data_IF_271588379090
#
_entry.id   IF_271588379090
#
_cell.length_a   1.000
_cell.length_b   1.000
_cell.length_c   1.000
_cell.angle_alpha   90.00
_cell.angle_beta   90.00
_cell.angle_gamma   90.00
#
_symmetry.space_group_name_H-M   'P 1'
#
loop_
_entity.id
_entity.type
_entity.pdbx_description
1 polymer ?
#
# COMPACT_ATOMS: atom_id res chain seq x y z
N UNK A 1 -11.56 -24.07 -18.00
CA UNK A 1 -11.04 -25.31 -18.01
C UNK A 1 -10.66 -25.29 -15.80
N UNK A 2 -11.31 -24.93 -14.98
CA UNK A 2 -10.70 -25.35 -13.94
C UNK A 2 -9.92 -26.50 -12.98
N UNK A 3 -9.11 -26.37 -13.24
CA UNK A 3 -8.17 -27.73 -12.72
C UNK A 3 -8.40 -28.11 -11.14
N UNK A 4 -9.05 -28.53 -10.37
CA UNK A 4 -9.16 -28.88 -9.11
C UNK A 4 -8.15 -29.97 -8.40
N UNK A 5 -6.59 -29.59 -8.00
CA UNK A 5 -5.59 -30.10 -7.55
C UNK A 5 -4.90 -29.70 -6.83
N UNK A 6 -4.53 -30.16 -6.11
CA UNK A 6 -3.04 -29.79 -5.18
C UNK A 6 -1.75 -30.19 -6.12
N UNK A 7 -1.17 -29.88 -7.35
CA UNK A 7 -0.15 -30.36 -8.07
C UNK A 7 0.87 -30.72 -7.04
N UNK A 8 2.05 -31.51 -7.48
CA UNK A 8 3.21 -32.22 -6.68
C UNK A 8 3.75 -31.00 -6.56
N UNK A 9 3.31 -29.85 -6.96
CA UNK A 9 4.28 -28.34 -6.67
C UNK A 9 3.59 -27.13 -6.23
N UNK A 10 2.14 -27.80 -5.74
CA UNK A 10 1.48 -26.43 -5.13
C UNK A 10 0.15 -26.12 -6.08
N UNK A 11 -0.15 -25.23 -5.35
CA UNK A 11 -1.10 -24.85 -5.77
C UNK A 11 -1.19 -23.95 -7.22
N UNK A 12 -2.17 -24.35 -8.20
CA UNK A 12 -2.10 -24.07 -9.95
C UNK A 12 -2.31 -22.39 -9.82
N UNK A 13 -2.88 -22.12 -9.11
CA UNK A 13 -3.09 -20.36 -9.48
C UNK A 13 -3.18 -19.88 -8.06
N UNK A 14 -1.90 -19.91 -7.12
CA UNK A 14 -1.71 -19.36 -5.83
C UNK A 14 -2.29 -18.24 -5.67
N UNK A 15 -2.30 -17.20 -6.44
CA UNK A 15 -2.74 -15.60 -5.78
C UNK A 15 -4.34 -15.81 -6.28
N UNK A 16 -4.80 -16.03 -7.00
CA UNK A 16 -6.38 -16.38 -6.95
C UNK A 16 -7.01 -16.78 -5.98
N UNK A 17 -6.24 -18.05 -5.47
CA UNK A 17 -6.58 -18.54 -4.30
C UNK A 17 -6.44 -17.91 -3.17
N UNK A 18 -5.33 -16.92 -3.35
CA UNK A 18 -5.50 -16.05 -1.93
C UNK A 18 -6.58 -15.00 -1.68
N UNK A 19 -7.09 -14.41 -2.80
CA UNK A 19 -7.84 -13.45 -3.28
C UNK A 19 -8.98 -14.02 -2.38
N UNK A 20 -9.58 -12.91 -1.61
CA UNK A 20 -11.47 -12.85 -1.36
C UNK A 20 -12.22 -12.74 -2.44
N UNK A 21 -13.34 -13.91 -1.73
CA UNK A 21 -14.35 -13.78 -2.91
C UNK A 21 -15.26 -12.63 -3.43
N UNK A 22 -14.95 -11.86 -2.28
CA UNK A 22 -15.47 -10.32 -2.21
C UNK A 22 -15.21 -9.42 -3.13
N UNK A 23 -13.65 -9.27 -2.79
CA UNK A 23 -12.79 -8.47 -3.99
C UNK A 23 -12.93 -8.70 -5.16
N UNK A 24 -13.38 -7.22 -5.66
CA UNK A 24 -13.51 -7.00 -7.33
C UNK A 24 -12.45 -5.94 -7.42
N UNK A 25 -11.58 -6.23 -8.44
CA UNK A 25 -10.54 -5.49 -8.89
C UNK A 25 -11.01 -4.48 -9.87
N UNK A 26 -10.96 -3.12 -9.65
CA UNK A 26 -11.44 -2.14 -10.40
C UNK A 26 -11.03 -2.55 -11.85
N UNK A 27 -12.63 -1.39 -13.23
CA UNK A 27 -11.97 -1.97 -14.05
C UNK A 27 -11.31 -0.98 -14.88
N UNK A 28 -10.69 -1.95 -15.94
CA UNK A 28 -9.74 -1.00 -16.21
C UNK A 28 -10.04 -0.23 -17.01
N UNK A 29 -9.30 1.22 -16.35
CA UNK A 29 -9.55 2.88 -16.96
C UNK A 29 -8.87 3.00 -17.96
N UNK A 30 -9.27 3.09 -19.43
CA UNK A 30 -8.11 3.54 -20.42
C UNK A 30 -7.36 5.26 -19.85
N UNK A 31 -6.68 4.85 -21.05
CA UNK A 31 -5.76 6.56 -20.95
C UNK A 31 -6.26 7.66 -21.38
N UNK A 32 -5.32 8.98 -21.47
CA UNK A 32 -6.48 9.85 -22.19
C UNK A 32 -6.42 9.95 -23.26
N UNK A 33 -4.74 9.28 -23.99
CA UNK A 33 -4.87 9.22 -25.09
C UNK A 33 -5.94 8.32 -26.43
N UNK A 34 -6.12 7.19 -25.46
CA UNK A 34 -6.77 6.03 -26.10
C UNK A 34 -8.11 6.73 -25.77
N UNK A 35 -8.57 7.39 -24.82
CA UNK A 35 -10.01 8.04 -24.83
C UNK A 35 -10.73 9.20 -25.89
N UNK A 36 -9.25 9.88 -26.02
CA UNK A 36 -9.45 10.75 -27.10
C UNK A 36 -9.89 10.13 -28.62
N UNK A 37 -8.73 8.95 -28.61
CA UNK A 37 -8.80 7.79 -30.19
C UNK A 37 -9.98 7.26 -30.59
N UNK A 38 -10.65 7.31 -29.20
CA UNK A 38 -12.06 6.71 -29.17
C UNK A 38 -13.47 7.12 -29.84
N UNK A 39 -12.85 8.74 -29.48
CA UNK A 39 -13.97 9.63 -29.96
C UNK A 39 -14.80 10.04 -28.67
N UNK A 40 -14.88 10.97 -27.34
CA UNK A 40 -15.17 11.27 -26.58
C UNK A 40 -15.98 12.94 -26.60
N UNK A 41 -17.03 12.87 -26.03
CA UNK A 41 -17.74 13.93 -25.80
C UNK A 41 -17.42 15.21 -24.65
N UNK A 42 -16.78 14.60 -23.55
CA UNK A 42 -16.49 15.27 -22.62
C UNK A 42 -15.17 16.35 -23.46
N UNK A 43 -15.08 17.51 -22.35
CA UNK A 43 -13.95 18.48 -22.59
C UNK A 43 -13.02 17.86 -22.38
N UNK A 44 -11.83 18.42 -22.70
CA UNK A 44 -10.18 18.29 -22.68
C UNK A 44 -10.23 18.79 -21.10
N UNK A 45 -10.43 19.59 -20.56
CA UNK A 45 -10.12 19.78 -19.50
C UNK A 45 -10.60 18.98 -18.29
N UNK A 46 -11.81 18.26 -18.52
CA UNK A 46 -12.64 17.43 -17.53
C UNK A 46 -12.17 16.49 -17.62
N UNK A 47 -11.84 16.02 -19.18
CA UNK A 47 -10.64 14.65 -18.96
C UNK A 47 -9.26 14.60 -18.17
N UNK A 48 -8.52 16.04 -18.36
CA UNK A 48 -7.33 15.89 -17.54
C UNK A 48 -7.87 15.77 -16.29
N UNK A 49 -8.61 16.33 -15.47
CA UNK A 49 -9.15 16.34 -14.14
C UNK A 49 -9.25 15.14 -14.01
N UNK A 50 -9.84 14.31 -14.60
CA UNK A 50 -9.78 12.85 -14.49
C UNK A 50 -9.22 12.07 -14.52
N UNK A 51 -8.29 12.21 -15.03
CA UNK A 51 -7.19 11.47 -15.85
C UNK A 51 -5.80 12.30 -16.53
N UNK A 52 -5.09 11.39 -15.64
CA UNK A 52 -3.69 12.13 -15.72
C UNK A 52 -3.40 11.92 -17.17
N UNK A 53 -2.56 12.87 -17.91
CA UNK A 53 -2.18 12.71 -19.16
C UNK A 53 -1.65 11.78 -19.80
N UNK A 54 -0.64 11.33 -18.73
CA UNK A 54 0.23 10.49 -18.74
C UNK A 54 0.24 8.72 -18.36
N UNK A 55 -1.05 8.79 -17.84
CA UNK A 55 -1.09 7.17 -16.64
C UNK A 55 -2.64 6.96 -16.89
N UNK A 56 -3.41 7.91 -17.26
CA UNK A 56 -4.66 7.94 -16.85
C UNK A 56 -5.10 8.14 -15.66
N UNK A 57 -6.40 7.60 -15.28
CA UNK A 57 -6.55 7.73 -13.52
C UNK A 57 -5.74 7.42 -12.78
N UNK A 58 -5.22 8.40 -11.72
CA UNK A 58 -3.65 8.16 -10.95
C UNK A 58 -4.75 7.86 -9.47
N UNK A 59 -4.68 6.57 -9.35
CA UNK A 59 -5.90 5.73 -8.21
C UNK A 59 -4.49 4.69 -7.30
N UNK A 60 -3.44 4.51 -8.07
CA UNK A 60 -2.56 3.67 -7.62
C UNK A 60 -2.73 2.31 -8.17
N UNK A 61 -3.47 1.66 -8.69
CA UNK A 61 -3.77 0.58 -9.22
C UNK A 61 -2.95 0.53 -11.00
N UNK A 62 -2.52 -0.64 -10.82
CA UNK A 62 -1.57 -0.71 -11.88
C UNK A 62 -2.58 -0.89 -13.49
N UNK A 63 -3.86 -1.53 -13.32
CA UNK A 63 -4.58 -1.50 -14.42
C UNK A 63 -4.18 -2.29 -15.14
N UNK A 64 -2.88 -3.73 -14.65
CA UNK A 64 -2.40 -5.08 -15.40
C UNK A 64 -1.74 -4.51 -16.37
N UNK A 65 -1.17 -3.33 -16.38
CA UNK A 65 -0.16 -2.69 -16.77
C UNK A 65 1.44 -2.57 -15.82
N UNK A 66 2.59 -3.57 -16.06
CA UNK A 66 3.70 -2.87 -15.28
C UNK A 66 4.67 -1.51 -15.23
N UNK A 67 4.49 -1.01 -16.76
CA UNK A 67 4.87 0.58 -16.91
C UNK A 67 4.38 1.54 -16.32
N UNK A 68 2.28 1.36 -15.88
CA UNK A 68 1.87 2.26 -14.92
C UNK A 68 1.86 1.76 -13.45
N UNK A 69 2.36 0.64 -13.26
CA UNK A 69 2.53 0.50 -11.87
C UNK A 69 3.79 1.91 -11.53
N UNK A 70 4.88 1.62 -12.63
CA UNK A 70 6.25 2.16 -12.05
C UNK A 70 6.12 3.66 -12.18
N UNK A 71 5.48 3.93 -12.83
CA UNK A 71 5.23 5.75 -13.07
C UNK A 71 4.26 5.78 -11.85
N UNK A 72 3.32 5.10 -11.33
CA UNK A 72 2.43 5.60 -9.98
C UNK A 72 3.54 5.77 -8.72
N UNK A 73 4.17 4.87 -9.00
CA UNK A 73 4.90 4.48 -7.30
C UNK A 73 5.84 5.83 -7.74
N UNK A 74 6.29 5.92 -8.76
CA UNK A 74 7.43 7.24 -9.01
C UNK A 74 6.51 8.61 -8.40
N UNK A 75 5.49 8.78 -8.68
CA UNK A 75 4.65 9.53 -8.24
C UNK A 75 4.15 9.72 -6.87
N UNK A 76 4.32 8.32 -5.95
CA UNK A 76 4.33 8.56 -4.65
C UNK A 76 2.34 7.94 -4.60
N UNK A 77 2.16 7.27 -5.77
CA UNK A 77 0.43 6.74 -5.86
C UNK A 77 0.56 5.33 -5.29
N UNK A 78 -0.41 5.66 -3.87
CA UNK A 78 -0.47 3.74 -3.21
C UNK A 78 -1.74 3.39 -3.25
N UNK A 79 -1.72 1.83 -3.48
CA UNK A 79 -2.86 1.47 -4.35
C UNK A 79 -3.84 2.33 -3.02
N UNK A 80 -5.64 1.97 -2.84
CA UNK A 80 -6.09 2.67 -1.56
C UNK A 80 -6.72 1.69 -0.99
N UNK A 81 -6.83 0.39 -1.51
CA UNK A 81 -6.83 -0.58 -0.51
C UNK A 81 -5.53 -1.77 -0.47
N UNK A 82 -6.15 -1.90 0.95
CA UNK A 82 -4.70 -2.60 1.63
C UNK A 82 -4.40 -4.38 1.25
N UNK A 83 -3.78 -5.11 1.86
CA UNK A 83 -3.35 -6.30 1.56
C UNK A 83 -4.47 -7.65 2.51
N UNK A 84 -5.04 -6.36 3.18
CA UNK A 84 -6.08 -6.97 4.29
C UNK A 84 -7.77 -7.37 3.70
N UNK A 85 -7.82 -6.38 2.68
CA UNK A 85 -8.90 -5.94 2.06
C UNK A 85 -8.78 -7.06 0.68
N UNK A 86 -7.47 -7.18 0.10
CA UNK A 86 -7.70 -8.05 -1.07
C UNK A 86 -7.69 -9.66 -0.73
N UNK A 87 -6.86 -10.11 0.18
CA UNK A 87 -6.26 -11.71 0.39
C UNK A 87 -6.94 -12.21 1.90
N UNK A 88 -7.42 -13.32 1.32
CA UNK A 88 -8.03 -13.82 2.68
C UNK A 88 -6.17 -14.42 3.47
N UNK A 89 -5.38 -14.46 3.05
CA UNK A 89 -3.78 -14.77 3.83
C UNK A 89 -3.02 -14.16 3.25
N UNK A 90 -1.68 -13.81 4.01
CA UNK A 90 -0.65 -13.50 3.95
C UNK A 90 0.18 -13.97 2.99
N UNK A 91 0.46 -13.60 1.62
CA UNK A 91 1.06 -14.02 0.89
C UNK A 91 2.15 -13.86 0.99
N UNK A 92 3.09 -13.41 1.78
CA UNK A 92 4.26 -13.53 1.99
C UNK A 92 4.50 -13.35 3.77
N UNK A 93 5.69 -13.45 4.05
CA UNK A 93 6.04 -13.26 5.48
C UNK A 93 5.87 -11.32 6.18
N UNK A 94 6.40 -10.96 5.40
CA UNK A 94 6.38 -9.47 5.66
C UNK A 94 4.76 -8.61 5.59
N UNK A 95 3.81 -9.36 5.54
CA UNK A 95 2.16 -9.31 5.43
C UNK A 95 1.64 -9.55 6.75
N UNK A 96 2.28 -10.75 7.27
CA UNK A 96 1.67 -11.29 8.06
C UNK A 96 1.78 -10.05 9.85
N UNK A 97 2.35 -9.74 10.02
CA UNK A 97 1.97 -9.05 11.10
C UNK A 97 0.59 -7.88 11.03
N UNK A 98 0.78 -7.09 9.43
CA UNK A 98 -0.38 -6.50 9.30
C UNK A 98 -1.67 -7.40 9.27
N UNK A 99 -1.66 -8.88 9.06
CA UNK A 99 -2.93 -9.12 9.08
C UNK A 99 -3.44 -9.40 10.45
N UNK A 100 -2.52 -10.18 11.38
CA UNK A 100 -2.94 -9.79 12.64
C UNK A 100 -3.39 -8.68 13.62
N UNK A 101 -2.49 -7.70 12.90
CA UNK A 101 -3.52 -6.16 13.33
C UNK A 101 -4.72 -5.62 13.47
N UNK A 102 -5.50 -6.66 11.66
CA UNK A 102 -6.59 -6.26 11.25
C UNK A 102 -7.68 -6.94 11.47
N UNK A 103 -7.41 -8.37 12.23
CA UNK A 103 -8.19 -9.18 12.56
C UNK A 103 -9.36 -8.65 13.27
N UNK A 104 -10.51 -8.57 13.01
CA UNK A 104 -11.93 -8.15 13.69
C UNK A 104 -12.02 -9.18 15.22
N UNK A 105 -11.34 -9.80 15.36
CA UNK A 105 -11.37 -11.32 16.86
C UNK A 105 -10.76 -10.89 17.53
N UNK A 106 -9.66 -10.16 17.40
CA UNK A 106 -8.38 -9.72 17.83
C UNK A 106 -8.50 -8.11 18.47
N UNK A 107 -9.51 -7.64 18.23
CA UNK A 107 -10.06 -6.31 18.18
C UNK A 107 -10.56 -6.19 19.76
N UNK A 108 -9.61 -5.12 20.38
CA UNK A 108 -9.72 -4.53 21.75
C UNK A 108 -8.98 -6.30 22.50
N UNK A 109 -8.90 -7.14 22.19
CA UNK A 109 -7.91 -8.31 22.94
C UNK A 109 -6.67 -8.07 23.84
N UNK A 110 -6.24 -8.24 24.83
CA UNK A 110 -5.17 -8.04 25.17
C UNK A 110 -3.68 -9.06 25.50
N UNK A 111 -4.56 -9.92 24.42
CA UNK A 111 -3.52 -11.67 24.94
C UNK A 111 -2.01 -11.11 24.30
N UNK A 112 -1.43 -10.21 23.83
CA UNK A 112 -0.18 -9.75 23.61
C UNK A 112 -0.08 -8.04 23.80
N UNK A 113 0.80 -8.46 25.17
CA UNK A 113 1.50 -6.96 25.78
C UNK A 113 2.36 -6.80 25.26
N UNK A 114 2.85 -5.80 24.19
CA UNK A 114 3.30 -5.09 24.00
C UNK A 114 4.82 -5.01 24.98
N UNK A 115 5.95 -5.31 24.69
CA UNK A 115 6.89 -5.19 25.50
C UNK A 115 6.76 -3.23 25.99
N UNK A 116 7.00 -2.98 27.10
CA UNK A 116 6.71 -1.66 27.68
C UNK A 116 7.71 -0.82 27.02
N UNK A 117 7.65 -0.02 25.80
CA UNK A 117 8.61 0.90 25.50
C UNK A 117 8.94 2.16 26.70
N UNK A 118 9.90 1.77 27.61
CA UNK A 118 10.47 3.19 28.07
C UNK A 118 10.99 3.89 27.39
N UNK A 119 10.22 4.85 27.01
CA UNK A 119 11.57 6.49 26.08
C UNK A 119 12.55 6.70 27.43
N UNK A 120 13.55 6.36 26.99
CA UNK A 120 14.26 7.51 28.01
C UNK A 120 14.02 8.75 28.01
N UNK A 121 13.31 9.73 29.01
CA UNK A 121 12.75 10.41 29.23
C UNK A 121 13.90 11.48 28.90
N UNK A 122 13.21 12.57 28.13
CA UNK A 122 14.04 13.74 27.10
C UNK A 122 13.82 14.93 28.77
N UNK A 123 15.26 14.84 29.73
CA UNK A 123 15.24 15.43 30.89
C UNK A 123 15.74 16.93 30.40
N UNK A 124 15.40 17.72 31.31
CA UNK A 124 15.77 19.46 30.75
C UNK A 124 17.56 19.43 30.61
N UNK A 125 18.10 18.48 31.36
CA UNK A 125 19.54 18.42 31.81
C UNK A 125 20.10 17.96 30.19
N UNK A 126 19.22 17.14 29.44
CA UNK A 126 19.57 16.61 28.35
C UNK A 126 19.21 17.35 27.07
N UNK A 127 18.28 18.48 27.46
CA UNK A 127 18.00 19.41 26.48
C UNK A 127 18.95 20.77 26.71
N UNK A 128 19.12 20.96 27.79
CA UNK A 128 20.38 21.71 27.62
C UNK A 128 21.66 21.77 27.36
N UNK A 129 22.19 20.13 27.36
CA UNK A 129 22.92 19.66 26.91
C UNK A 129 23.32 19.78 25.23
N UNK A 130 22.36 19.30 24.69
CA UNK A 130 21.70 18.93 23.20
C UNK A 130 22.00 20.55 22.87
N UNK A 131 21.42 21.50 23.14
CA UNK A 131 21.20 23.27 23.09
C UNK A 131 22.85 23.73 23.43
N UNK A 132 23.41 23.15 24.43
CA UNK A 132 24.70 23.85 24.37
C UNK A 132 25.56 23.18 23.27
N UNK A 133 25.36 21.68 22.80
CA UNK A 133 26.12 21.59 22.13
C UNK A 133 26.23 21.78 20.33
N UNK A 134 24.75 22.01 20.10
CA UNK A 134 24.66 23.01 19.22
C UNK A 134 25.34 24.68 18.80
N UNK A 135 25.64 25.11 19.76
CA UNK A 135 26.62 26.28 19.75
C UNK A 135 28.08 25.59 19.81
N UNK A 136 28.46 24.62 21.04
CA UNK A 136 30.13 24.29 21.05
C UNK A 136 30.08 22.88 21.17
N UNK A 137 30.44 22.31 20.07
CA UNK A 137 30.21 20.98 19.62
C UNK A 137 31.51 19.93 20.62
N UNK A 138 32.67 20.73 21.59
CA UNK A 138 33.02 20.37 22.13
C UNK A 138 32.66 20.26 23.56
N UNK A 139 31.38 21.00 24.10
CA UNK A 139 30.79 21.41 25.57
C UNK A 139 30.29 19.94 25.79
N UNK A 140 31.50 19.89 27.33
CA UNK A 140 31.54 19.02 27.91
C UNK A 140 30.60 19.11 29.74
N UNK A 141 29.54 18.58 29.91
CA UNK A 141 29.25 18.70 31.43
C UNK A 141 29.90 18.31 32.33
#
# INVERSE_FOLDING_TARGET
MEWFGITLYGFPDYFKDLMRPDYKEPEVQPDLYEVIAKGTNKRFTELVSELDCYIGRADGYAYKSYDRLIRMRKKGMFKPVGPTDMYNYPGTDFMRPGFWLADPDLKGETWYKPRTFQPKPYTEISQYVHAAKKIDKFFKL
#
